data_IF_110575914333
#
_entry.id   IF_110575914333
#
_cell.length_a   1.000
_cell.length_b   1.000
_cell.length_c   1.000
_cell.angle_alpha   90.00
_cell.angle_beta   90.00
_cell.angle_gamma   90.00
#
_symmetry.space_group_name_H-M   'P 1'
#
loop_
_entity.id
_entity.type
_entity.pdbx_description
1 polymer ?
#
# COMPACT_ATOMS: atom_id res chain seq x y z
N UNK A 1 15.90 12.29 -19.94
CA UNK A 1 15.35 11.12 -20.70
C UNK A 1 13.74 11.46 -20.69
N UNK A 2 13.04 11.31 -21.74
CA UNK A 2 11.48 11.59 -21.71
C UNK A 2 11.39 10.39 -21.83
N UNK A 3 10.11 10.09 -21.41
CA UNK A 3 9.52 8.77 -21.12
C UNK A 3 7.77 9.15 -21.47
N UNK A 4 7.66 7.68 -22.35
CA UNK A 4 5.69 7.36 -22.19
C UNK A 4 5.41 8.06 -20.36
N UNK A 5 4.07 8.43 -20.68
CA UNK A 5 3.13 8.65 -19.65
C UNK A 5 3.04 6.78 -19.43
N UNK A 6 3.03 6.31 -20.19
CA UNK A 6 2.87 4.55 -19.86
C UNK A 6 3.75 3.60 -18.90
N UNK A 7 5.01 4.61 -19.45
CA UNK A 7 6.22 3.70 -18.34
C UNK A 7 5.87 4.40 -17.00
N UNK A 8 5.42 5.43 -16.82
CA UNK A 8 5.25 6.26 -15.61
C UNK A 8 4.04 5.44 -14.58
N UNK A 9 3.20 5.07 -15.66
CA UNK A 9 1.98 4.26 -15.08
C UNK A 9 2.47 2.73 -14.36
N UNK A 10 3.38 2.01 -15.22
CA UNK A 10 3.62 0.71 -15.07
C UNK A 10 4.68 1.03 -13.75
N UNK A 11 5.74 1.90 -13.63
CA UNK A 11 6.41 1.93 -12.77
C UNK A 11 5.44 2.33 -10.96
N UNK A 12 4.30 3.35 -11.53
CA UNK A 12 3.75 3.38 -10.24
C UNK A 12 2.97 2.59 -10.22
N UNK A 13 2.44 1.36 -10.75
CA UNK A 13 1.84 0.31 -10.35
C UNK A 13 3.14 -0.88 -9.89
N UNK A 14 3.67 -0.97 -10.16
CA UNK A 14 4.81 -2.16 -9.78
C UNK A 14 5.06 -1.68 -8.60
N UNK A 15 5.75 -0.23 -8.27
CA UNK A 15 5.89 0.06 -6.57
C UNK A 15 4.50 -0.34 -6.04
N UNK A 16 3.38 0.08 -6.45
CA UNK A 16 2.34 -0.28 -5.52
C UNK A 16 2.18 -2.02 -5.46
N UNK A 17 2.05 -2.69 -6.27
CA UNK A 17 2.54 -3.58 -5.84
C UNK A 17 3.50 -4.45 -5.10
N UNK A 18 5.02 -3.69 -5.10
CA UNK A 18 5.62 -4.44 -4.52
C UNK A 18 5.26 -3.85 -2.61
N UNK A 19 5.16 -2.57 -2.92
CA UNK A 19 4.44 -2.12 -1.42
C UNK A 19 3.67 -3.10 -0.97
N UNK A 20 2.69 -3.67 -1.53
CA UNK A 20 1.68 -3.95 -0.44
C UNK A 20 1.97 -5.75 -0.77
N UNK A 21 3.04 -6.14 -1.28
CA UNK A 21 3.27 -7.67 -1.02
C UNK A 21 4.46 -7.78 -0.16
N UNK A 22 5.01 -7.00 -0.01
CA UNK A 22 5.94 -6.62 0.75
C UNK A 22 5.23 -6.73 2.62
N UNK A 23 4.41 -5.44 2.63
CA UNK A 23 3.60 -5.43 3.66
C UNK A 23 2.61 -6.54 4.14
N UNK A 24 1.97 -7.44 3.18
CA UNK A 24 1.05 -8.69 3.35
C UNK A 24 1.92 -9.59 3.59
N UNK A 25 3.32 -10.03 3.05
CA UNK A 25 4.34 -10.95 3.66
C UNK A 25 4.40 -10.66 5.19
N UNK A 26 5.10 -9.26 5.66
CA UNK A 26 5.21 -8.81 6.75
C UNK A 26 4.37 -9.08 8.07
N UNK A 27 2.86 -8.58 7.33
CA UNK A 27 1.89 -8.58 8.51
C UNK A 27 1.67 -10.30 8.68
N UNK A 28 1.51 -11.11 7.36
CA UNK A 28 1.16 -12.95 7.75
C UNK A 28 2.71 -13.19 8.51
N UNK A 29 3.69 -12.86 8.52
CA UNK A 29 4.73 -13.44 9.54
C UNK A 29 4.65 -13.07 10.47
N UNK A 30 4.20 -12.05 11.27
CA UNK A 30 3.66 -11.44 12.76
C UNK A 30 2.76 -12.25 12.65
N UNK A 31 1.51 -12.49 12.35
CA UNK A 31 0.15 -13.47 12.48
C UNK A 31 0.69 -14.58 13.18
N UNK A 32 1.75 -15.34 12.00
CA UNK A 32 2.11 -16.71 12.16
C UNK A 32 2.87 -16.50 13.47
N UNK A 33 3.60 -15.80 14.14
CA UNK A 33 4.70 -15.45 15.04
C UNK A 33 3.45 -15.44 16.39
N UNK A 34 2.50 -15.12 16.62
CA UNK A 34 0.88 -14.62 16.94
C UNK A 34 0.71 -16.01 17.57
N UNK A 35 0.11 -16.86 16.24
CA UNK A 35 -0.51 -17.90 16.43
C UNK A 35 0.11 -19.21 16.91
N UNK A 36 1.89 -18.95 16.92
CA UNK A 36 2.16 -20.08 17.16
C UNK A 36 2.87 -19.75 18.68
N UNK A 37 2.04 -18.51 19.22
CA UNK A 37 2.59 -18.30 20.44
C UNK A 37 1.20 -18.24 21.25
N UNK A 38 -0.21 -18.11 20.64
CA UNK A 38 -0.85 -18.08 21.09
C UNK A 38 -2.43 -18.65 20.16
N UNK A 39 -2.67 -19.39 19.86
CA UNK A 39 -3.39 -20.15 18.68
C UNK A 39 -5.16 -19.86 19.06
N UNK A 40 -5.34 -19.65 19.63
CA UNK A 40 -7.12 -19.18 20.52
C UNK A 40 -6.80 -17.97 20.59
N UNK A 41 -5.82 -17.24 20.82
CA UNK A 41 -6.14 -15.86 21.30
C UNK A 41 -6.70 -14.77 20.31
N UNK A 42 -7.51 -14.32 20.88
CA UNK A 42 -8.77 -12.92 21.01
C UNK A 42 -7.98 -12.39 19.63
N UNK A 43 -6.39 -12.04 20.02
CA UNK A 43 -5.38 -11.00 19.30
C UNK A 43 -5.80 -11.09 17.65
N UNK A 44 -5.44 -12.87 17.71
CA UNK A 44 -5.24 -12.84 16.00
C UNK A 44 -6.42 -12.50 14.99
N UNK A 45 -7.33 -12.73 15.64
CA UNK A 45 -8.83 -12.60 15.18
C UNK A 45 -9.11 -11.23 14.77
N UNK A 46 -9.13 -10.24 16.11
CA UNK A 46 -8.89 -9.06 16.04
C UNK A 46 -8.33 -8.27 15.22
N UNK A 47 -6.46 -8.68 15.13
CA UNK A 47 -6.07 -8.46 14.36
C UNK A 47 -5.96 -8.35 12.30
N UNK A 48 -7.09 -9.60 12.23
CA UNK A 48 -7.07 -10.25 11.11
C UNK A 48 -8.12 -8.91 10.86
N UNK A 49 -9.27 -8.81 11.37
CA UNK A 49 -10.76 -8.62 10.88
C UNK A 49 -10.49 -7.03 11.19
N UNK A 50 -9.66 -6.07 11.89
CA UNK A 50 -9.19 -5.10 12.17
C UNK A 50 -8.24 -4.71 10.77
N UNK A 51 -7.36 -5.60 10.10
CA UNK A 51 -6.60 -5.37 8.68
C UNK A 51 -7.64 -5.48 7.44
N UNK A 52 -8.74 -5.89 7.67
CA UNK A 52 -9.51 -6.28 6.59
C UNK A 52 -10.49 -5.28 6.51
N UNK A 53 -11.09 -4.69 7.56
CA UNK A 53 -12.01 -3.33 7.60
C UNK A 53 -11.48 -2.00 7.22
N UNK A 54 -10.47 -1.63 8.29
CA UNK A 54 -9.33 -0.43 7.82
C UNK A 54 -8.82 -0.92 6.74
N UNK A 55 -8.38 -1.74 6.37
CA UNK A 55 -8.10 -1.91 4.93
C UNK A 55 -8.48 -1.71 3.70
N UNK A 56 -9.64 -2.36 3.71
CA UNK A 56 -10.67 -1.98 3.00
C UNK A 56 -11.43 -0.52 2.65
N UNK A 57 -11.52 -0.01 3.76
CA UNK A 57 -11.74 1.36 4.25
C UNK A 57 -10.88 2.55 3.59
N UNK A 58 -9.70 1.98 3.83
CA UNK A 58 -8.66 2.70 3.33
C UNK A 58 -8.32 2.65 1.89
N UNK A 59 -8.66 1.87 1.15
CA UNK A 59 -8.51 1.16 -0.13
C UNK A 59 -9.80 1.78 -1.38
N UNK A 60 -10.46 2.01 -0.34
CA UNK A 60 -12.07 2.47 -1.05
C UNK A 60 -11.67 3.97 -0.87
N UNK A 61 -11.11 4.65 -0.06
CA UNK A 61 -11.37 6.10 0.23
C UNK A 61 -10.02 6.44 -0.05
N UNK A 62 -9.15 6.94 0.37
CA UNK A 62 -7.75 7.26 0.49
C UNK A 62 -6.65 6.77 -0.35
N UNK A 63 -6.80 5.77 -0.91
CA UNK A 63 -5.86 5.31 -1.40
C UNK A 63 -6.80 4.99 -3.29
N UNK A 64 -7.78 4.95 -3.86
CA UNK A 64 -8.51 4.99 -4.97
C UNK A 64 -8.43 6.24 -4.75
N UNK A 65 -8.62 7.35 -4.00
CA UNK A 65 -8.63 8.63 -4.43
C UNK A 65 -7.38 9.20 -4.94
N UNK A 66 -6.39 9.00 -3.86
CA UNK A 66 -4.82 8.97 -4.56
C UNK A 66 -4.19 8.38 -6.28
N UNK A 67 -4.99 7.21 -6.14
CA UNK A 67 -4.54 6.52 -7.38
C UNK A 67 -5.00 7.94 -8.98
N UNK A 68 -6.21 7.84 -8.86
CA UNK A 68 -6.80 8.71 -9.70
C UNK A 68 -6.47 10.49 -10.10
N UNK A 69 -6.07 10.92 -8.52
CA UNK A 69 -5.14 11.68 -8.96
C UNK A 69 -3.85 12.00 -9.40
N UNK A 70 -3.33 11.04 -9.08
CA UNK A 70 -1.58 10.57 -9.49
C UNK A 70 -2.08 10.24 -11.21
N UNK A 71 -2.72 9.49 -11.47
CA UNK A 71 -3.39 9.28 -12.96
C UNK A 71 -3.72 10.71 -13.71
N UNK A 72 -4.20 11.10 -13.33
CA UNK A 72 -5.07 12.73 -13.97
C UNK A 72 -3.43 13.30 -13.62
N UNK A 73 -2.84 13.63 -13.28
CA UNK A 73 -1.16 14.65 -12.78
C UNK A 73 -0.61 13.94 -14.04
N UNK A 74 -0.20 12.41 -14.45
CA UNK A 74 0.25 11.65 -15.23
C UNK A 74 -0.18 12.45 -16.91
N UNK A 75 -1.54 12.34 -16.87
CA UNK A 75 -1.63 12.71 -17.73
C UNK A 75 -1.96 13.77 -18.32
N UNK A 76 -2.14 14.86 -17.50
CA UNK A 76 -1.85 16.64 -17.76
C UNK A 76 0.02 16.98 -17.82
N UNK A 77 0.70 16.05 -17.76
CA UNK A 77 1.98 16.68 -17.79
C UNK A 77 2.62 16.51 -19.39
N UNK A 78 3.17 17.39 -19.41
CA UNK A 78 3.78 18.50 -21.15
C UNK A 78 4.88 18.03 -21.51
N UNK A 79 6.04 17.35 -20.39
CA UNK A 79 7.23 16.53 -20.57
C UNK A 79 7.29 15.52 -19.38
N UNK A 80 6.89 13.81 -19.80
CA UNK A 80 6.81 13.80 -18.36
C UNK A 80 8.76 12.50 -18.19
N UNK A 81 8.74 12.81 -17.26
CA UNK A 81 10.45 12.81 -16.70
C UNK A 81 9.72 11.51 -15.64
N UNK A 82 11.06 10.39 -15.71
CA UNK A 82 11.01 9.17 -14.37
C UNK A 82 10.73 9.30 -13.10
N UNK A 83 11.39 10.75 -12.67
CA UNK A 83 11.27 11.03 -11.71
C UNK A 83 9.63 11.32 -10.82
N UNK A 84 8.60 11.95 -11.65
CA UNK A 84 7.88 12.45 -11.75
C UNK A 84 6.74 11.40 -11.67
N UNK A 85 6.96 9.96 -11.38
CA UNK A 85 5.88 9.02 -11.35
C UNK A 85 5.15 9.23 -9.69
N UNK A 86 5.87 9.74 -8.75
CA UNK A 86 5.12 10.27 -7.64
C UNK A 86 5.35 11.10 -6.95
N UNK A 87 4.39 12.13 -6.23
CA UNK A 87 4.44 13.44 -5.89
C UNK A 87 5.74 13.11 -4.75
N UNK A 88 6.25 14.29 -3.87
CA UNK A 88 7.26 14.35 -2.93
C UNK A 88 6.79 14.02 -1.89
N UNK A 89 5.57 14.35 -1.60
CA UNK A 89 4.74 13.93 -0.21
C UNK A 89 4.18 12.93 -0.35
N UNK A 90 4.13 12.22 -1.33
CA UNK A 90 3.88 10.62 -1.28
C UNK A 90 5.05 9.59 -0.33
N UNK A 91 6.01 10.05 -1.02
CA UNK A 91 7.66 9.81 -0.28
C UNK A 91 8.14 9.80 1.47
N UNK A 92 7.12 11.26 1.37
CA UNK A 92 7.36 11.58 2.78
C UNK A 92 6.17 10.48 4.05
N UNK A 93 4.88 10.75 3.39
CA UNK A 93 4.28 9.58 4.20
C UNK A 93 4.16 8.01 3.71
N UNK A 94 4.91 7.88 2.95
CA UNK A 94 5.98 6.11 2.61
C UNK A 94 6.99 6.09 3.83
N UNK A 95 7.68 7.20 4.09
CA UNK A 95 8.34 6.98 4.71
C UNK A 95 8.12 7.42 6.30
N UNK A 96 6.93 8.00 6.73
CA UNK A 96 6.30 7.85 8.09
C UNK A 96 5.58 6.77 8.29
N UNK A 97 4.91 6.08 7.30
CA UNK A 97 4.62 4.56 7.64
C UNK A 97 5.18 3.83 7.49
N UNK A 98 6.41 3.76 7.20
CA UNK A 98 7.68 2.82 6.97
C UNK A 98 8.52 2.94 8.53
N UNK A 99 8.64 4.28 9.23
CA UNK A 99 8.89 4.64 10.52
C UNK A 99 8.47 4.24 11.42
N UNK A 100 6.89 4.71 11.08
CA UNK A 100 6.09 4.29 12.40
C UNK A 100 5.88 2.19 12.38
N UNK A 101 5.65 1.99 11.46
CA UNK A 101 5.72 0.21 11.28
C UNK A 101 7.18 -0.38 11.79
N UNK A 102 8.46 0.19 11.62
CA UNK A 102 9.53 -0.07 12.93
C UNK A 102 9.36 0.41 13.69
N UNK A 103 8.92 1.43 14.48
CA UNK A 103 8.56 1.64 15.89
C UNK A 103 7.81 0.90 16.60
N UNK A 104 6.57 0.66 16.13
CA UNK A 104 5.68 0.10 16.69
C UNK A 104 6.52 -1.57 17.15
N UNK A 105 7.09 -2.02 15.57
CA UNK A 105 7.54 -3.51 16.09
C UNK A 105 8.74 -3.38 16.93
N UNK A 106 9.29 -2.32 17.22
CA UNK A 106 10.00 -2.00 18.33
C UNK A 106 9.55 -1.98 19.85
N UNK A 107 8.52 -1.33 19.74
CA UNK A 107 7.77 -1.21 20.77
C UNK A 107 6.73 -2.82 20.96
N UNK A 108 6.42 -3.54 20.06
CA UNK A 108 5.84 -5.18 20.24
C UNK A 108 7.06 -6.14 20.45
N UNK A 109 8.32 -6.04 20.53
CA UNK A 109 8.94 -6.31 21.48
C UNK A 109 9.06 -6.82 22.98
N UNK A 110 8.42 -5.28 23.45
CA UNK A 110 8.84 -4.90 24.61
C UNK A 110 7.35 -5.38 25.32
N UNK A 111 5.75 -5.17 24.47
CA UNK A 111 4.66 -5.54 24.82
C UNK A 111 4.16 -6.58 24.21
N UNK A 112 3.87 -7.87 24.84
CA UNK A 112 3.60 -8.91 23.70
C UNK A 112 2.37 -9.03 22.77
N UNK A 113 1.37 -7.81 23.61
CA UNK A 113 0.14 -7.46 22.66
C UNK A 113 0.10 -7.05 21.66
N UNK A 114 1.79 -5.98 21.82
CA UNK A 114 1.82 -4.71 20.05
C UNK A 114 1.71 -5.56 19.22
N UNK A 115 2.46 -6.94 19.31
CA UNK A 115 2.37 -7.37 17.19
C UNK A 115 0.92 -7.88 16.87
N UNK A 116 -0.08 -8.03 17.45
CA UNK A 116 -1.68 -8.24 16.82
C UNK A 116 -1.63 -6.59 15.93
N UNK A 117 -1.36 -5.87 17.01
CA UNK A 117 -1.35 -4.09 16.08
C UNK A 117 -0.48 -3.84 15.14
N UNK A 118 0.35 -4.36 14.82
CA UNK A 118 1.38 -3.95 13.87
C UNK A 118 0.81 -5.06 12.48
N UNK A 119 0.56 -6.49 12.93
CA UNK A 119 0.19 -6.96 12.34
C UNK A 119 -1.12 -6.45 11.21
N UNK A 120 -2.30 -6.00 12.13
CA UNK A 120 -3.02 -5.61 11.49
C UNK A 120 -3.11 -4.62 10.64
N UNK A 121 -1.50 -3.69 11.31
CA UNK A 121 -1.56 -2.41 10.20
C UNK A 121 -1.18 -2.46 8.86
N UNK A 122 -0.21 -3.39 9.31
CA UNK A 122 0.32 -3.78 7.80
C UNK A 122 -0.22 -4.52 6.88
N UNK A 123 -1.62 -5.40 7.13
CA UNK A 123 -2.52 -5.93 6.59
C UNK A 123 -3.35 -4.64 5.92
N UNK A 124 -3.79 -4.50 6.96
CA UNK A 124 -4.86 -2.80 6.46
C UNK A 124 -3.84 -2.19 5.46
N UNK A 125 -2.90 -1.69 5.47
CA UNK A 125 -2.17 -1.46 4.27
C UNK A 125 -1.67 -2.16 3.05
N UNK A 126 -1.42 -3.16 2.92
CA UNK A 126 -1.48 -4.41 2.17
C UNK A 126 -2.52 -4.36 1.73
N UNK A 127 -3.49 -4.92 1.60
CA UNK A 127 -5.06 -4.64 1.18
C UNK A 127 -5.37 -2.95 0.74
N UNK A 128 -5.13 -2.15 1.47
CA UNK A 128 -5.49 -1.21 0.91
C UNK A 128 -4.60 -0.77 -0.24
N UNK A 129 -3.49 -0.91 -0.31
CA UNK A 129 -2.75 -0.63 -1.95
C UNK A 129 -2.93 -1.90 -2.97
N UNK A 130 -3.37 -3.60 -2.24
CA UNK A 130 -3.93 -3.72 -3.61
C UNK A 130 -5.22 -3.49 -4.03
N UNK A 131 -6.16 -2.93 -3.06
CA UNK A 131 -8.09 -2.90 -3.43
C UNK A 131 -7.71 -1.49 -4.77
N UNK A 132 -6.64 -0.84 -4.32
CA UNK A 132 -6.52 0.82 -4.59
C UNK A 132 -5.95 0.47 -6.06
N UNK A 133 -5.46 -0.49 -6.37
CA UNK A 133 -4.31 -0.99 -7.38
C UNK A 133 -5.47 -1.70 -8.42
N UNK A 134 -6.61 -1.80 -8.12
CA UNK A 134 -7.39 -2.04 -9.28
C UNK A 134 -8.07 -1.06 -10.32
N UNK A 135 -7.43 0.51 -9.37
CA UNK A 135 -7.88 1.15 -10.39
C UNK A 135 -7.09 1.84 -11.43
N UNK A 136 -6.09 1.19 -11.22
CA UNK A 136 -5.15 1.54 -12.81
C UNK A 136 -5.69 0.42 -13.32
N UNK A 137 -6.24 -0.46 -13.33
CA UNK A 137 -7.36 -1.50 -14.55
C UNK A 137 -8.15 -0.58 -14.93
N UNK A 138 -8.72 -0.05 -13.64
CA UNK A 138 -10.23 0.48 -14.32
C UNK A 138 -10.53 1.37 -15.11
N UNK A 139 -9.24 2.38 -15.00
CA UNK A 139 -8.96 3.77 -15.89
C UNK A 139 -7.97 3.56 -17.28
N UNK A 140 -7.96 2.27 -17.37
CA UNK A 140 -6.78 1.88 -18.79
C UNK A 140 -5.59 2.34 -18.74
N UNK A 141 -4.93 2.15 -17.67
CA UNK A 141 -3.68 3.13 -17.78
C UNK A 141 -2.15 2.13 -18.36
N UNK A 142 -2.43 1.10 -18.59
CA UNK A 142 -1.76 -0.09 -19.84
C UNK A 142 -2.66 0.22 -21.41
N UNK A 143 -3.65 1.39 -21.64
CA UNK A 143 -4.17 0.91 -22.91
C UNK A 143 -3.72 2.25 -23.97
N UNK A 144 -2.95 2.18 -24.59
CA UNK A 144 -2.83 2.54 -25.91
C UNK A 144 -3.89 3.66 -25.94
N UNK A 145 -3.61 5.18 -26.00
CA UNK A 145 -4.18 6.24 -26.84
C UNK A 145 -4.10 5.93 -28.31
N UNK A 146 -4.76 5.40 -29.37
CA UNK A 146 -5.15 5.39 -30.46
C UNK A 146 -4.93 7.25 -30.53
N UNK A 147 -4.28 7.30 -31.35
CA UNK A 147 -4.63 9.14 -32.03
C UNK A 147 -5.33 8.86 -32.55
N UNK A 148 -6.65 9.34 -33.17
CA UNK A 148 -7.82 9.59 -33.51
C UNK A 148 -7.42 10.80 -34.62
#
# INVERSE_FOLDING_TARGET
>A
MRVAPRTLNILAAVTWYAGAVSLLRKGVSLLAKEHARDPEGLGLWLALGAGLLLGGLKARFVFSANCRRNLARIAALPDPRLWQFFRPGFFVALAAMITAGVLLSRLARVEPRAICYVAALDLAIGLALLGSSLVFWRQRAFSRKTPA
#
